data_IF_303063250518
#
_entry.id   IF_303063250518
#
_cell.length_a   1.000
_cell.length_b   1.000
_cell.length_c   1.000
_cell.angle_alpha   90.00
_cell.angle_beta   90.00
_cell.angle_gamma   90.00
#
_symmetry.space_group_name_H-M   'P 1'
#
loop_
_entity.id
_entity.type
_entity.pdbx_description
1 polymer ?
#
# COMPACT_ATOMS: atom_id res chain seq x y z
N UNK A 1 -37.36 15.42 17.71
CA UNK A 1 -36.05 14.64 17.60
C UNK A 1 -35.38 14.35 19.02
N UNK A 2 -35.56 13.12 18.79
CA UNK A 2 -34.71 12.66 20.46
C UNK A 2 -33.21 12.77 20.33
N UNK A 3 -33.30 13.60 22.00
CA UNK A 3 -31.94 14.59 22.45
C UNK A 3 -30.50 13.75 22.54
N UNK A 4 -30.48 12.62 21.76
CA UNK A 4 -29.18 11.96 21.98
C UNK A 4 -28.31 11.62 21.00
N UNK A 5 -28.36 12.30 19.76
CA UNK A 5 -27.42 12.54 18.66
C UNK A 5 -26.45 13.69 19.04
N UNK A 6 -25.00 14.15 18.36
CA UNK A 6 -24.29 12.85 18.28
C UNK A 6 -23.07 12.99 19.83
N UNK A 7 -23.65 13.18 20.89
CA UNK A 7 -23.15 13.44 22.31
C UNK A 7 -22.05 11.61 22.64
N UNK A 8 -23.03 10.75 22.31
CA UNK A 8 -22.23 9.21 22.72
C UNK A 8 -21.53 8.66 21.55
N UNK A 9 -21.18 9.30 20.16
CA UNK A 9 -20.75 8.32 19.22
C UNK A 9 -19.12 8.80 18.85
N UNK A 10 -18.38 9.99 19.84
CA UNK A 10 -17.11 9.83 19.86
C UNK A 10 -16.70 9.64 21.03
N UNK A 11 -15.19 8.91 21.30
CA UNK A 11 -14.60 8.27 22.31
C UNK A 11 -13.90 10.33 22.56
N UNK A 12 -13.83 10.12 23.79
CA UNK A 12 -13.28 11.41 24.53
C UNK A 12 -11.89 11.27 23.84
N UNK A 13 -11.55 12.35 23.25
CA UNK A 13 -9.74 12.54 22.90
C UNK A 13 -8.67 11.94 24.32
N UNK A 14 -7.81 11.22 23.58
CA UNK A 14 -7.33 10.58 25.04
C UNK A 14 -5.97 11.08 24.38
N UNK A 15 -4.94 11.06 26.00
CA UNK A 15 -3.69 11.79 25.84
C UNK A 15 -2.73 11.10 25.47
N UNK A 16 -1.91 11.27 24.21
CA UNK A 16 -1.11 10.47 23.89
C UNK A 16 0.03 10.48 24.40
N UNK A 17 0.56 9.23 25.29
CA UNK A 17 1.72 8.95 26.52
C UNK A 17 3.39 8.39 25.66
N UNK A 18 3.29 7.86 24.61
CA UNK A 18 4.08 7.27 24.18
C UNK A 18 4.79 7.67 22.72
N UNK A 19 4.34 8.90 21.84
CA UNK A 19 4.78 9.79 20.89
C UNK A 19 5.89 9.30 20.63
N UNK A 20 7.43 9.49 21.54
CA UNK A 20 8.66 9.42 20.83
C UNK A 20 8.85 7.72 20.59
N UNK A 21 8.51 6.85 21.30
CA UNK A 21 8.68 5.20 21.16
C UNK A 21 8.09 5.34 19.70
N UNK A 22 6.44 5.57 19.51
CA UNK A 22 5.99 5.29 18.04
C UNK A 22 6.69 5.85 17.38
N UNK A 23 7.09 7.23 16.76
CA UNK A 23 8.13 7.79 16.33
C UNK A 23 9.16 6.95 15.80
N UNK A 24 9.90 6.66 16.64
CA UNK A 24 11.20 5.69 16.77
C UNK A 24 10.77 4.84 16.22
N UNK A 25 9.58 3.58 15.99
CA UNK A 25 9.67 2.49 15.45
C UNK A 25 9.14 2.85 14.24
N UNK A 26 8.45 3.80 13.83
CA UNK A 26 8.00 4.25 12.19
C UNK A 26 9.91 4.60 11.43
N UNK A 27 10.42 5.15 12.08
CA UNK A 27 11.76 5.76 11.70
C UNK A 27 12.61 4.27 11.33
N UNK A 28 12.62 3.44 12.23
CA UNK A 28 12.88 2.23 12.60
C UNK A 28 12.63 1.62 11.03
N UNK A 29 11.22 0.93 11.05
CA UNK A 29 10.45 0.32 9.82
C UNK A 29 11.21 1.07 8.21
N UNK A 30 11.44 2.64 8.35
CA UNK A 30 11.43 3.27 7.07
C UNK A 30 12.68 3.12 6.94
N UNK A 31 13.52 3.28 7.71
CA UNK A 31 15.06 2.58 7.43
C UNK A 31 15.59 1.21 7.35
N UNK A 32 14.55 0.19 8.15
CA UNK A 32 14.81 -1.19 6.92
C UNK A 32 14.63 -1.19 5.97
N UNK A 33 13.09 -0.61 5.51
CA UNK A 33 12.74 -0.45 4.41
C UNK A 33 13.49 0.25 3.11
N UNK A 34 13.96 1.12 3.44
CA UNK A 34 14.90 2.16 2.46
C UNK A 34 16.85 1.27 2.16
N UNK A 35 16.94 0.61 3.80
CA UNK A 35 18.46 0.23 3.34
C UNK A 35 18.75 -1.28 3.04
N UNK A 36 17.41 -2.42 2.93
CA UNK A 36 17.40 -3.92 2.77
C UNK A 36 17.09 -4.18 1.44
N UNK A 37 17.42 -5.45 0.95
CA UNK A 37 16.28 -6.21 0.05
C UNK A 37 15.70 -6.96 0.49
N UNK A 38 13.85 -7.12 -0.23
CA UNK A 38 12.60 -7.73 0.36
C UNK A 38 12.07 -8.03 -0.70
N UNK A 39 11.23 -8.83 -0.72
CA UNK A 39 10.56 -8.88 -2.04
C UNK A 39 8.78 -8.05 -1.77
N UNK A 40 8.59 -7.61 -2.92
CA UNK A 40 7.30 -6.96 -3.34
C UNK A 40 6.21 -7.93 -2.97
N UNK A 41 6.32 -8.68 -4.34
CA UNK A 41 5.28 -10.32 -4.12
C UNK A 41 6.18 -11.32 -4.94
N UNK A 42 6.46 -12.19 -3.83
CA UNK A 42 7.04 -13.49 -4.52
C UNK A 42 6.65 -14.39 -5.36
N UNK A 43 5.23 -14.27 -5.54
CA UNK A 43 4.41 -14.69 -6.93
C UNK A 43 4.58 -13.98 -8.18
N UNK A 44 4.78 -12.84 -8.17
CA UNK A 44 5.31 -12.15 -9.12
C UNK A 44 6.54 -12.42 -9.54
N UNK A 45 7.72 -12.38 -8.41
CA UNK A 45 8.98 -12.30 -8.86
C UNK A 45 9.02 -10.50 -8.67
N UNK A 46 8.77 -10.10 -7.86
CA UNK A 46 9.09 -8.66 -7.57
C UNK A 46 9.77 -8.52 -6.59
N UNK A 47 11.16 -7.58 -6.79
CA UNK A 47 11.79 -7.82 -5.50
C UNK A 47 12.35 -6.21 -5.38
N UNK A 48 12.48 -5.04 -4.19
CA UNK A 48 12.77 -4.50 -3.66
C UNK A 48 14.12 -3.99 -3.42
N UNK A 49 14.93 -3.45 -3.57
CA UNK A 49 16.13 -3.35 -4.02
C UNK A 49 17.08 -1.62 -2.84
N UNK A 50 17.76 -1.82 -2.34
CA UNK A 50 17.80 -0.49 -1.23
C UNK A 50 18.59 0.91 -2.01
N UNK A 51 17.96 1.77 -1.67
CA UNK A 51 17.51 3.06 -2.56
C UNK A 51 19.05 3.13 -3.25
N UNK A 52 20.03 3.09 -2.41
CA UNK A 52 21.17 3.33 -3.08
C UNK A 52 21.58 2.54 -4.30
N UNK A 53 21.47 1.65 -4.53
CA UNK A 53 21.77 0.47 -5.11
C UNK A 53 20.44 1.22 -6.52
N UNK A 54 19.02 1.77 -6.33
CA UNK A 54 18.63 2.23 -6.95
C UNK A 54 18.64 3.44 -7.90
N UNK A 55 19.40 4.39 -6.94
CA UNK A 55 19.89 5.43 -7.59
C UNK A 55 21.19 5.27 -7.82
N UNK A 56 21.78 4.03 -8.30
CA UNK A 56 23.32 4.24 -8.74
C UNK A 56 22.56 3.50 -9.96
N UNK A 57 21.73 2.63 -9.77
CA UNK A 57 21.08 2.23 -11.35
C UNK A 57 20.35 3.19 -12.57
N UNK A 58 19.83 4.19 -11.77
CA UNK A 58 18.93 5.04 -12.45
C UNK A 58 20.21 6.08 -13.15
N UNK A 59 21.09 6.29 -12.63
CA UNK A 59 22.44 7.02 -12.70
C UNK A 59 22.95 6.56 -13.92
N UNK A 60 23.17 5.01 -13.87
CA UNK A 60 23.89 4.37 -14.74
C UNK A 60 23.23 4.33 -16.25
N UNK A 61 22.22 3.92 -15.96
CA UNK A 61 20.94 4.14 -17.05
C UNK A 61 20.33 5.15 -17.34
N UNK A 62 20.74 6.31 -16.87
CA UNK A 62 19.82 7.16 -17.12
C UNK A 62 18.44 7.43 -16.94
N UNK A 63 17.78 8.67 -16.73
CA UNK A 63 16.28 9.03 -16.44
C UNK A 63 15.42 8.29 -18.01
N UNK A 64 14.25 7.70 -17.70
CA UNK A 64 13.54 7.56 -18.97
C UNK A 64 13.05 8.98 -19.70
N UNK A 65 13.03 9.48 -20.73
CA UNK A 65 13.25 10.53 -21.56
C UNK A 65 11.43 10.76 -22.57
N UNK A 66 10.94 9.23 -22.69
CA UNK A 66 9.72 9.19 -22.96
C UNK A 66 9.07 7.88 -21.93
N UNK A 67 7.84 7.70 -22.49
CA UNK A 67 7.37 6.52 -21.70
C UNK A 67 7.17 5.10 -23.01
N UNK A 68 8.32 4.14 -22.57
CA UNK A 68 7.87 2.59 -23.58
C UNK A 68 6.66 2.73 -23.39
N UNK A 69 5.62 2.75 -24.38
CA UNK A 69 4.51 2.12 -23.80
C UNK A 69 4.18 0.83 -24.84
N UNK A 70 4.09 -0.57 -23.50
CA UNK A 70 3.06 -1.22 -23.55
C UNK A 70 3.84 -2.63 -22.58
N UNK A 71 2.42 -2.45 -21.73
CA UNK A 71 2.34 -3.93 -20.87
C UNK A 71 3.23 -4.91 -20.49
N UNK A 72 3.55 -4.81 -19.48
CA UNK A 72 2.92 -6.99 -18.81
C UNK A 72 2.69 -6.44 -17.10
N UNK A 73 1.40 -6.57 -16.67
CA UNK A 73 0.99 -7.42 -16.62
C UNK A 73 1.43 -8.27 -15.60
N UNK A 74 0.90 -8.54 -14.22
CA UNK A 74 0.39 -9.24 -12.77
C UNK A 74 0.45 -8.50 -12.01
N UNK A 75 -0.77 -8.29 -11.37
CA UNK A 75 -2.03 -8.89 -11.11
C UNK A 75 -3.29 -8.23 -10.74
N UNK A 76 -4.07 -7.43 -11.37
CA UNK A 76 -5.37 -7.33 -11.08
C UNK A 76 -6.08 -8.65 -10.69
N UNK A 77 -6.29 -8.91 -10.19
CA UNK A 77 -7.30 -9.80 -9.50
C UNK A 77 -8.71 -10.03 -10.21
N UNK A 78 -9.40 -10.90 -10.68
CA UNK A 78 -10.69 -11.15 -11.21
C UNK A 78 -11.29 -11.17 -10.25
N UNK A 79 -12.37 -10.12 -9.49
CA UNK A 79 -13.62 -10.77 -8.58
C UNK A 79 -14.24 -11.99 -9.31
N UNK A 80 -14.53 -13.01 -9.63
CA UNK A 80 -15.50 -14.12 -10.19
C UNK A 80 -15.90 -14.11 -8.14
N UNK A 81 -17.34 -14.58 -8.63
CA UNK A 81 -18.50 -15.07 -7.65
C UNK A 81 -19.30 -14.01 -6.80
N UNK A 82 -20.48 -14.56 -6.74
CA UNK A 82 -21.65 -15.13 -7.16
C UNK A 82 -22.67 -14.66 -6.76
N UNK A 83 -23.96 -15.32 -7.52
CA UNK A 83 -25.56 -15.20 -6.87
C UNK A 83 -26.48 -14.12 -7.71
N UNK A 84 -27.43 -13.89 -8.58
CA UNK A 84 -28.59 -14.79 -8.24
C UNK A 84 -29.41 -15.24 -9.92
N UNK A 85 -29.53 -16.65 -9.74
CA UNK A 85 -30.58 -16.88 -10.38
C UNK A 85 -31.88 -16.66 -10.46
N UNK A 86 -32.89 -15.85 -11.40
CA UNK A 86 -34.29 -16.26 -11.30
C UNK A 86 -35.06 -15.44 -12.74
N UNK A 87 -35.88 -16.16 -13.36
CA UNK A 87 -37.16 -16.17 -14.12
C UNK A 87 -36.76 -14.62 -15.40
N UNK A 88 -36.45 -15.60 -16.48
CA UNK A 88 -37.68 -16.15 -17.57
C UNK A 88 -38.86 -15.39 -17.52
N UNK A 89 -38.96 -15.00 -18.71
CA UNK A 89 -40.22 -14.74 -19.83
C UNK A 89 -41.49 -13.70 -19.32
N UNK A 90 -41.69 -12.85 -19.43
CA UNK A 90 -42.77 -12.52 -20.32
C UNK A 90 -42.85 -11.08 -20.84
#
# INVERSE_FOLDING_TARGET
VPNDYPQNTFPSPKLEENERGQLDGVRLEEEQKLSTYDYVDQKSGAIRIPIDRAMELITQRGLPVRPQGTSAQASAAKPTQAGEKKGSRK
#
